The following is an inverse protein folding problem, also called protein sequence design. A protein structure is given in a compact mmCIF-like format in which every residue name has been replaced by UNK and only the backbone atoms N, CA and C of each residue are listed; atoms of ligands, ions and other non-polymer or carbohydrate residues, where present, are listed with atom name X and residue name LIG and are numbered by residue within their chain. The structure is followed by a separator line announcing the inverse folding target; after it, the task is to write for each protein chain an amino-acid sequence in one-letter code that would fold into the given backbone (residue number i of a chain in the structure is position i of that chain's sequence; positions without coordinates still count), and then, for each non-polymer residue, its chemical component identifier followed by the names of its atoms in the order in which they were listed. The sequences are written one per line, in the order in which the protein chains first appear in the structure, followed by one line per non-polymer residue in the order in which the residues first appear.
data_IF_985670693353
#
_entry.id   IF_985670693353
#
_cell.length_a   1.000
_cell.length_b   1.000
_cell.length_c   1.000
_cell.angle_alpha   90.00
_cell.angle_beta   90.00
_cell.angle_gamma   90.00
#
_symmetry.space_group_name_H-M   'P 1'
#
loop_
_entity.id
_entity.type
_entity.pdbx_description
1 polymer ?
#
# COMPACT_ATOMS: atom_id res chain seq x y z
N UNK A 1 6.37 -34.19 35.17
CA UNK A 1 5.91 -33.97 33.75
C UNK A 1 4.52 -33.46 34.12
N UNK A 2 4.16 -32.75 32.99
CA UNK A 2 2.77 -31.82 33.14
C UNK A 2 1.79 -33.17 32.56
N UNK A 3 1.21 -34.00 33.58
CA UNK A 3 -0.18 -34.88 33.70
C UNK A 3 -1.32 -33.92 32.65
N UNK A 4 -1.59 -33.58 31.43
CA UNK A 4 -2.74 -33.49 30.48
C UNK A 4 -4.07 -34.14 30.61
N UNK A 5 -5.31 -32.90 31.21
CA UNK A 5 -6.28 -34.37 31.52
C UNK A 5 -6.74 -34.57 29.94
N UNK A 6 -7.69 -35.60 29.96
CA UNK A 6 -8.09 -35.57 28.68
C UNK A 6 -8.84 -34.71 27.88
N UNK A 7 -9.87 -33.89 28.61
CA UNK A 7 -10.02 -32.80 28.04
C UNK A 7 -9.60 -31.61 27.61
N UNK A 8 -8.35 -31.46 28.23
CA UNK A 8 -7.08 -30.80 27.55
C UNK A 8 -6.50 -30.96 26.23
N UNK A 9 -6.55 -32.48 26.04
CA UNK A 9 -5.78 -33.16 24.98
C UNK A 9 -7.22 -32.88 24.09
N UNK A 10 -8.23 -33.39 24.28
CA UNK A 10 -9.43 -32.82 23.39
C UNK A 10 -9.49 -31.67 23.22
N UNK A 11 -9.54 -30.52 23.50
CA UNK A 11 -9.90 -29.29 23.20
C UNK A 11 -8.32 -29.01 21.99
N UNK A 12 -7.39 -28.79 22.70
CA UNK A 12 -5.77 -28.83 21.74
C UNK A 12 -6.26 -29.63 20.44
N UNK A 13 -6.72 -30.58 20.35
CA UNK A 13 -6.57 -31.67 19.24
C UNK A 13 -8.05 -30.83 17.90
N UNK A 14 -8.86 -30.29 18.30
CA UNK A 14 -10.10 -29.85 18.15
C UNK A 14 -9.78 -28.37 17.47
N UNK A 15 -8.33 -27.30 18.33
CA UNK A 15 -8.21 -26.02 17.67
C UNK A 15 -7.06 -26.71 16.77
N UNK A 16 -5.95 -27.81 16.97
CA UNK A 16 -5.15 -28.41 15.73
C UNK A 16 -6.29 -28.45 14.45
N UNK A 17 -7.16 -29.22 14.65
CA UNK A 17 -8.29 -29.65 13.53
C UNK A 17 -8.68 -28.23 12.90
N UNK A 18 -8.98 -27.22 13.56
CA UNK A 18 -9.69 -25.96 12.96
C UNK A 18 -8.38 -25.45 12.27
N UNK A 19 -6.86 -25.42 13.09
CA UNK A 19 -5.86 -24.98 11.97
C UNK A 19 -6.20 -25.27 10.67
N UNK A 20 -5.39 -27.09 10.86
CA UNK A 20 -5.40 -27.84 9.88
C UNK A 20 -6.38 -27.23 8.53
N UNK A 21 -8.00 -27.28 9.12
CA UNK A 21 -8.81 -26.82 8.35
C UNK A 21 -8.86 -24.97 7.99
N UNK A 22 -8.49 -24.44 8.50
CA UNK A 22 -8.31 -22.84 8.22
C UNK A 22 -6.62 -23.26 6.86
N UNK A 23 -5.66 -23.69 6.86
CA UNK A 23 -4.84 -23.84 6.41
C UNK A 23 -4.97 -23.96 4.90
N UNK A 24 -5.87 -25.49 5.30
CA UNK A 24 -6.09 -26.08 4.16
C UNK A 24 -7.56 -25.05 3.12
N UNK A 25 -7.82 -24.04 3.29
CA UNK A 25 -8.83 -23.22 2.78
C UNK A 25 -7.67 -22.09 1.89
N UNK A 26 -6.58 -21.90 2.47
CA UNK A 26 -5.47 -21.38 1.92
C UNK A 26 -4.05 -22.11 0.86
N UNK A 27 -4.23 -23.34 0.64
CA UNK A 27 -3.50 -24.25 -0.36
C UNK A 27 -4.39 -24.99 -0.88
N UNK A 28 -5.52 -24.85 -0.78
CA UNK A 28 -6.70 -26.39 -1.59
C UNK A 28 -7.93 -25.33 -2.17
N UNK A 29 -8.39 -26.53 -2.96
CA UNK A 29 -9.63 -26.00 -3.27
C UNK A 29 -11.07 -25.99 -1.58
N UNK A 30 -10.97 -26.73 -0.56
CA UNK A 30 -11.17 -27.01 0.18
C UNK A 30 -12.09 -25.49 0.44
N UNK A 31 -13.47 -25.34 1.22
CA UNK A 31 -13.87 -24.34 1.98
C UNK A 31 -14.37 -24.74 3.15
N UNK A 32 -14.03 -24.03 3.96
CA UNK A 32 -14.35 -23.81 5.64
C UNK A 32 -16.33 -23.18 5.67
N UNK A 33 -17.12 -24.14 6.34
CA UNK A 33 -18.40 -23.77 6.45
C UNK A 33 -18.10 -22.11 7.16
N UNK A 34 -19.43 -21.32 6.43
CA UNK A 34 -19.18 -19.61 6.82
C UNK A 34 -19.21 -19.65 8.34
N UNK A 35 -20.38 -20.41 9.19
CA UNK A 35 -20.78 -20.50 10.72
C UNK A 35 -19.01 -20.65 11.33
N UNK A 36 -18.18 -21.31 11.20
CA UNK A 36 -17.11 -21.69 11.75
C UNK A 36 -16.34 -20.32 11.58
N UNK A 37 -15.94 -19.64 10.45
CA UNK A 37 -15.24 -18.64 9.89
C UNK A 37 -14.90 -17.70 11.33
N UNK A 38 -15.95 -17.00 11.75
CA UNK A 38 -15.59 -16.35 12.74
C UNK A 38 -14.66 -17.00 13.99
N UNK A 39 -14.90 -17.81 14.02
CA UNK A 39 -14.08 -18.73 15.47
C UNK A 39 -13.11 -18.25 15.05
N UNK A 40 -11.99 -18.37 14.48
CA UNK A 40 -10.59 -18.23 14.10
C UNK A 40 -10.39 -16.88 14.93
N UNK A 41 -10.71 -15.78 14.19
CA UNK A 41 -10.57 -14.25 14.84
C UNK A 41 -10.49 -14.21 16.33
N UNK A 42 -11.97 -14.81 16.46
CA UNK A 42 -12.24 -15.08 17.91
C UNK A 42 -11.08 -15.45 19.02
N UNK A 43 -10.84 -16.73 18.45
CA UNK A 43 -10.20 -17.12 19.72
C UNK A 43 -8.64 -16.98 19.31
N UNK A 44 -8.36 -16.29 17.89
CA UNK A 44 -6.64 -16.08 17.48
C UNK A 44 -6.44 -17.49 16.84
N UNK A 45 -7.15 -18.51 16.19
CA UNK A 45 -6.61 -19.41 15.77
C UNK A 45 -6.61 -18.87 13.81
N UNK A 46 -6.88 -18.32 13.90
CA UNK A 46 -6.82 -18.07 12.11
C UNK A 46 -5.23 -17.75 11.83
N UNK A 47 -4.98 -17.76 10.87
CA UNK A 47 -4.03 -18.41 10.13
C UNK A 47 -3.71 -17.29 8.87
N UNK A 48 -2.19 -16.52 8.76
CA UNK A 48 -2.11 -15.50 7.58
C UNK A 48 -0.09 -15.92 7.27
N UNK A 49 -0.36 -16.85 6.44
CA UNK A 49 1.21 -17.56 5.85
C UNK A 49 1.36 -17.53 4.36
N UNK A 50 0.38 -16.76 3.92
CA UNK A 50 0.61 -16.19 2.43
C UNK A 50 1.47 -15.17 1.88
N UNK A 51 2.51 -14.28 2.98
CA UNK A 51 2.96 -13.61 2.60
C UNK A 51 4.23 -13.26 1.85
N UNK A 52 4.77 -15.10 1.47
CA UNK A 52 5.40 -15.34 0.22
C UNK A 52 5.31 -16.78 -0.31
N UNK A 53 3.71 -17.03 -0.34
CA UNK A 53 3.78 -18.16 -0.91
C UNK A 53 2.40 -18.32 -1.53
N UNK A 54 1.94 -19.21 -2.24
CA UNK A 54 3.14 -19.66 -3.17
C UNK A 54 3.48 -18.58 -4.82
N UNK A 55 3.04 -17.80 -4.41
CA UNK A 55 2.95 -16.55 -5.87
C UNK A 55 3.00 -15.18 -4.98
N UNK A 56 4.16 -15.04 -4.44
CA UNK A 56 4.28 -13.15 -3.73
C UNK A 56 3.80 -12.63 -5.15
N UNK A 57 3.25 -11.27 -4.62
CA UNK A 57 2.57 -10.01 -5.58
C UNK A 57 4.44 -9.73 -6.48
N UNK A 58 4.09 -9.95 -7.64
CA UNK A 58 4.99 -9.38 -8.76
C UNK A 58 4.79 -8.02 -9.23
N UNK A 59 4.61 -7.24 -8.40
CA UNK A 59 4.09 -5.58 -8.42
C UNK A 59 5.24 -4.86 -8.20
N UNK A 60 6.34 -4.46 -8.05
CA UNK A 60 6.79 -2.77 -7.41
C UNK A 60 6.74 -1.52 -8.03
N UNK A 61 7.24 -0.62 -7.52
CA UNK A 61 6.92 0.67 -8.11
C UNK A 61 7.09 1.87 -7.50
N UNK A 62 6.85 2.91 -7.83
CA UNK A 62 7.39 4.23 -6.52
C UNK A 62 5.89 5.25 -7.75
N UNK A 63 6.02 6.29 -6.24
CA UNK A 63 5.18 7.34 -7.30
C UNK A 63 6.00 8.77 -7.29
N UNK A 64 5.33 9.11 -8.74
CA UNK A 64 5.66 10.54 -8.85
C UNK A 64 4.41 11.57 -9.17
N UNK A 65 4.91 12.91 -8.55
CA UNK A 65 3.84 13.38 -8.22
C UNK A 65 4.04 14.64 -8.99
N UNK A 66 3.91 14.91 -10.54
CA UNK A 66 4.11 16.15 -11.03
C UNK A 66 2.33 17.48 -10.46
N UNK A 67 3.00 18.28 -9.98
CA UNK A 67 2.39 19.50 -9.72
C UNK A 67 2.22 20.76 -10.62
N UNK A 68 1.15 21.35 -11.48
CA UNK A 68 1.38 22.50 -11.86
C UNK A 68 0.99 23.83 -11.01
N UNK A 69 2.05 24.40 -11.10
CA UNK A 69 2.35 25.87 -10.24
C UNK A 69 0.88 26.93 -11.49
N UNK A 70 1.09 28.31 -10.66
CA UNK A 70 0.33 29.05 -11.24
C UNK A 70 0.88 29.96 -12.16
N UNK A 71 2.12 29.70 -12.04
CA UNK A 71 3.30 30.24 -13.20
C UNK A 71 2.74 29.08 -14.07
N UNK A 72 2.72 28.18 -14.58
CA UNK A 72 3.03 26.94 -15.45
C UNK A 72 3.91 26.29 -15.08
N UNK A 73 4.46 26.35 -13.89
CA UNK A 73 6.13 25.84 -13.39
C UNK A 73 5.53 24.51 -12.99
N UNK A 74 6.60 23.14 -13.58
CA UNK A 74 6.15 22.00 -12.48
C UNK A 74 7.14 22.08 -11.35
N UNK A 75 6.44 21.07 -10.47
CA UNK A 75 7.14 20.64 -9.24
C UNK A 75 6.79 19.35 -8.98
N UNK A 76 7.96 18.49 -8.46
CA UNK A 76 7.51 16.92 -7.70
C UNK A 76 6.78 17.02 -6.24
N UNK A 77 5.48 17.37 -6.44
CA UNK A 77 5.00 16.79 -4.97
C UNK A 77 4.83 15.69 -3.94
N UNK A 78 5.64 14.80 -4.46
CA UNK A 78 6.16 13.63 -3.43
C UNK A 78 6.72 13.80 -2.32
N UNK A 79 7.46 15.07 -1.88
CA UNK A 79 8.38 15.37 -0.67
C UNK A 79 7.15 16.10 0.38
N UNK A 80 5.91 16.40 -0.34
CA UNK A 80 5.30 16.99 1.05
C UNK A 80 4.77 16.08 1.64
N UNK A 81 4.91 14.51 1.22
CA UNK A 81 4.98 13.10 2.60
C UNK A 81 6.22 13.08 3.93
N UNK A 82 7.31 14.28 2.87
CA UNK A 82 7.99 14.51 4.18
C UNK A 82 8.43 15.69 4.88
N UNK A 83 7.30 16.47 4.60
CA UNK A 83 7.19 17.67 5.11
C UNK A 83 8.28 18.72 4.30
N UNK A 84 8.64 18.18 3.53
CA UNK A 84 9.29 18.75 2.22
C UNK A 84 8.56 19.61 1.21
N UNK A 85 8.53 21.30 1.35
CA UNK A 85 7.52 22.11 0.48
C UNK A 85 8.15 22.71 -0.40
N UNK A 86 9.10 22.45 -0.75
CA UNK A 86 10.39 23.16 -2.16
C UNK A 86 9.76 22.78 -2.98
N UNK A 87 10.33 23.55 -4.15
CA UNK A 87 10.06 23.58 -5.56
C UNK A 87 10.90 22.50 -6.17
N UNK A 88 10.76 21.06 -6.20
CA UNK A 88 11.81 19.95 -6.88
C UNK A 88 11.31 20.07 -8.33
N UNK A 89 12.28 19.28 -9.15
CA UNK A 89 12.22 18.90 -10.05
C UNK A 89 11.67 17.66 -10.76
N UNK A 90 10.70 17.08 -11.53
CA UNK A 90 10.30 16.06 -11.60
C UNK A 90 11.35 15.08 -12.08
N UNK A 91 11.61 13.89 -11.34
CA UNK A 91 12.22 12.92 -12.27
C UNK A 91 11.13 11.77 -11.89
N UNK A 92 11.51 10.74 -13.51
CA UNK A 92 10.27 10.19 -13.85
C UNK A 92 11.41 8.39 -13.46
N UNK A 93 12.26 8.96 -12.87
CA UNK A 93 13.18 7.81 -12.85
C UNK A 93 13.40 6.81 -11.42
N UNK A 94 13.40 6.03 -11.23
CA UNK A 94 13.29 4.77 -9.77
C UNK A 94 13.97 5.49 -8.55
N UNK A 95 14.21 5.81 -7.68
CA UNK A 95 14.87 6.42 -6.46
C UNK A 95 15.67 5.42 -6.12
N UNK A 96 17.31 5.65 -5.95
CA UNK A 96 17.91 4.05 -5.58
C UNK A 96 17.34 3.68 -3.90
N UNK A 97 16.90 4.69 -3.67
CA UNK A 97 15.60 4.18 -2.16
C UNK A 97 14.44 4.54 -2.22
N UNK A 98 13.64 4.27 -2.46
CA UNK A 98 12.14 4.28 -2.47
C UNK A 98 11.50 4.60 -1.38
N UNK A 99 12.12 3.91 -0.36
CA UNK A 99 11.63 4.37 1.06
C UNK A 99 12.00 5.53 1.82
N UNK A 100 12.98 5.92 1.25
CA UNK A 100 13.91 7.36 1.70
C UNK A 100 12.91 8.83 0.97
N UNK A 101 11.90 8.13 -0.05
CA UNK A 101 11.41 9.39 -0.63
C UNK A 101 10.10 9.74 0.34
N UNK A 102 9.58 8.64 1.40
CA UNK A 102 8.77 9.15 2.95
C UNK A 102 9.26 9.41 3.68
N UNK A 103 8.52 10.00 4.60
CA UNK A 103 8.59 10.16 6.15
C UNK A 103 9.16 9.28 6.78
N UNK A 104 7.85 7.99 7.27
CA UNK A 104 8.34 6.85 7.54
C UNK A 104 7.33 5.90 7.34
N UNK A 105 7.32 5.19 8.04
CA UNK A 105 6.39 3.66 8.18
C UNK A 105 4.83 4.42 7.84
N UNK A 106 4.01 4.88 8.73
CA UNK A 106 3.17 5.79 8.20
C UNK A 106 2.55 5.81 7.50
N UNK A 107 3.52 6.48 6.51
CA UNK A 107 3.47 7.25 5.22
C UNK A 107 3.77 6.14 4.22
N UNK A 108 4.66 5.27 4.39
CA UNK A 108 5.07 3.81 3.71
C UNK A 108 3.40 3.19 3.62
N UNK A 109 3.00 2.73 4.94
CA UNK A 109 1.53 1.91 4.59
C UNK A 109 0.38 3.00 4.25
N UNK A 110 0.21 4.46 4.36
CA UNK A 110 -1.05 5.05 3.95
C UNK A 110 -0.58 4.99 2.45
N UNK A 111 0.52 5.00 1.61
CA UNK A 111 0.85 5.31 0.62
C UNK A 111 1.08 4.36 -0.19
N UNK A 112 1.21 2.70 0.31
CA UNK A 112 0.99 1.55 -0.29
C UNK A 112 -0.78 1.17 -0.69
N UNK A 113 -1.87 1.94 0.31
CA UNK A 113 -2.71 1.17 0.53
C UNK A 113 -3.63 2.16 -0.58
N UNK A 114 -2.84 3.51 -0.81
CA UNK A 114 -3.40 4.59 -1.79
C UNK A 114 -3.64 3.96 -3.40
N UNK A 115 -2.55 2.64 -3.49
CA UNK A 115 -2.44 2.73 -4.79
C UNK A 115 -3.55 1.38 -4.88
N UNK A 116 -4.22 0.57 -4.30
CA UNK A 116 -4.81 -0.37 -4.20
C UNK A 116 -6.58 0.40 -4.70
N UNK A 117 -7.15 -0.67 -5.59
CA UNK A 117 -8.36 0.17 -6.42
C UNK A 117 -9.25 0.07 -4.85
N UNK A 118 -9.39 -1.17 -4.11
CA UNK A 118 -10.29 -1.11 -3.24
C UNK A 118 -10.07 0.13 -1.98
N UNK A 119 -9.12 1.46 -2.49
CA UNK A 119 -9.47 2.66 -1.47
C UNK A 119 -9.30 3.74 -2.60
N UNK A 120 -9.72 3.89 -3.71
CA UNK A 120 -9.48 4.38 -4.65
C UNK A 120 -10.49 6.10 -4.14
N UNK A 121 -11.51 5.65 -3.44
CA UNK A 121 -12.00 6.87 -2.80
C UNK A 121 -11.46 7.46 -2.04
N UNK A 122 -10.11 7.04 -0.92
CA UNK A 122 -9.54 7.81 -0.24
C UNK A 122 -7.90 8.84 -0.95
N UNK A 123 -8.10 8.53 -2.08
CA UNK A 123 -6.74 9.34 -3.23
C UNK A 123 -7.52 11.32 -3.20
N UNK A 124 -8.83 11.10 -3.22
CA UNK A 124 -9.52 12.62 -2.76
C UNK A 124 -8.87 13.28 -1.73
N UNK A 125 -8.89 12.21 -0.46
CA UNK A 125 -8.55 13.35 0.79
C UNK A 125 -6.92 13.55 0.69
N UNK A 126 -6.52 12.31 0.28
CA UNK A 126 -4.88 12.73 -0.03
C UNK A 126 -4.66 13.85 -1.06
N UNK A 127 -5.71 14.27 -2.06
CA UNK A 127 -4.74 15.25 -2.53
C UNK A 127 -5.32 16.28 -2.23
N UNK A 128 -6.81 16.75 -1.65
CA UNK A 128 -7.01 17.80 -0.33
C UNK A 128 -5.76 18.05 0.27
N UNK A 129 -5.28 16.97 0.76
CA UNK A 129 -4.17 17.30 2.00
C UNK A 129 -3.36 18.18 1.27
N UNK A 130 -2.45 17.72 0.18
CA UNK A 130 -1.33 18.44 -0.65
C UNK A 130 -2.14 19.83 -1.18
N UNK A 131 -2.65 19.89 -1.57
CA UNK A 131 -3.55 21.07 -1.48
C UNK A 131 -3.62 21.83 -0.59
N UNK A 132 -4.18 21.93 0.67
CA UNK A 132 -4.01 22.20 1.74
C UNK A 132 -2.78 22.83 1.92
N UNK A 133 -1.81 21.62 2.28
CA UNK A 133 -0.49 22.12 2.86
C UNK A 133 0.41 22.54 1.99
N UNK A 134 0.46 22.51 0.89
CA UNK A 134 0.98 23.18 -0.79
C UNK A 134 0.95 24.84 -0.42
N UNK A 135 -0.37 24.87 -0.48
CA UNK A 135 -1.22 26.36 -0.78
C UNK A 135 -1.57 27.28 0.83
N UNK A 136 -1.37 26.55 1.76
CA UNK A 136 -0.83 27.68 2.86
C UNK A 136 0.60 27.75 3.11
N UNK A 137 1.70 27.44 2.24
CA UNK A 137 2.97 27.81 2.18
C UNK A 137 3.08 28.66 1.17
N UNK A 138 2.68 28.56 0.25
CA UNK A 138 2.88 28.76 -1.05
C UNK A 138 1.90 30.19 -1.97
N UNK A 139 2.12 30.85 -2.20
CA UNK A 139 0.58 31.87 -3.11
C UNK A 139 1.52 32.59 -4.20
N UNK A 140 0.78 33.19 -4.58
CA UNK A 140 0.94 33.69 -6.12
C UNK A 140 1.35 32.82 -7.12
N UNK A 141 2.72 33.40 -7.43
CA UNK A 141 3.06 32.26 -8.99
C UNK A 141 3.55 30.46 -8.35
N UNK A 142 4.03 30.39 -7.51
CA UNK A 142 4.02 28.95 -6.50
C UNK A 142 3.14 28.55 -6.06
N UNK A 143 1.50 29.08 -6.58
CA UNK A 143 0.24 28.57 -6.06
C UNK A 143 -0.20 27.17 -6.61
N UNK A 144 -0.04 26.03 -6.16
CA UNK A 144 -0.62 24.72 -6.67
C UNK A 144 -1.70 24.55 -7.32
N UNK A 145 -1.88 24.65 -8.55
CA UNK A 145 -3.55 24.52 -9.57
C UNK A 145 -3.73 23.21 -9.71
N UNK A 146 -3.43 22.11 -9.67
CA UNK A 146 -3.66 20.63 -10.51
C UNK A 146 -2.16 19.77 -10.42
N UNK A 147 -2.51 18.68 -10.25
CA UNK A 147 -1.35 17.58 -9.84
C UNK A 147 -2.01 16.24 -10.09
N UNK A 148 -1.21 14.95 -10.74
CA UNK A 148 -1.57 14.07 -11.03
C UNK A 148 -0.48 13.28 -10.06
N UNK A 149 -1.80 12.06 -8.81
CA UNK A 149 -1.06 11.40 -8.23
C UNK A 149 -0.73 9.70 -9.24
N UNK A 150 0.50 9.70 -9.60
CA UNK A 150 1.00 8.84 -10.88
C UNK A 150 1.94 7.78 -9.89
N UNK A 151 1.75 6.52 -10.30
CA UNK A 151 2.49 5.51 -9.99
C UNK A 151 2.79 4.65 -11.13
N UNK A 152 4.48 4.47 -11.16
CA UNK A 152 5.67 3.73 -11.76
C UNK A 152 5.64 2.49 -11.60
N UNK A 153 4.47 1.58 -12.07
CA UNK A 153 4.23 0.30 -12.12
C UNK A 153 5.39 -0.06 -12.62
N UNK A 154 5.92 -1.50 -11.80
CA UNK A 154 7.77 -2.21 -12.30
C UNK A 154 7.15 -3.63 -11.91
N UNK A 155 7.03 -4.59 -12.94
CA UNK A 155 6.87 -5.83 -12.88
C UNK A 155 8.46 -6.33 -12.46
N UNK A 156 8.25 -7.73 -11.57
CA UNK A 156 9.33 -8.33 -11.13
C UNK A 156 9.37 -9.48 -12.54
N UNK A 157 10.25 -9.52 -12.94
CA UNK A 157 10.74 -10.60 -13.85
C UNK A 157 11.45 -11.83 -13.40
N UNK A 158 11.44 -13.06 -13.94
CA UNK A 158 12.53 -14.09 -13.47
C UNK A 158 13.77 -13.51 -13.93
N UNK A 159 14.63 -14.34 -13.80
CA UNK A 159 16.15 -14.53 -14.10
C UNK A 159 16.89 -12.91 -14.68
N UNK A 160 16.99 -12.38 -13.25
CA UNK A 160 16.85 -10.99 -13.43
C UNK A 160 17.15 -10.01 -14.28
N UNK A 161 15.68 -10.85 -15.06
CA UNK A 161 15.25 -9.15 -15.95
C UNK A 161 14.39 -8.71 -15.64
N UNK A 162 14.75 -6.92 -15.79
CA UNK A 162 14.11 -5.83 -16.04
C UNK A 162 12.69 -5.96 -16.55
N UNK A 163 12.00 -5.22 -16.07
CA UNK A 163 10.45 -4.75 -16.40
C UNK A 163 10.61 -3.12 -17.21
N UNK A 164 10.66 -2.48 -17.91
CA UNK A 164 10.02 -1.56 -18.48
C UNK A 164 8.75 -0.67 -17.64
N UNK A 165 9.00 0.09 -16.45
CA UNK A 165 8.08 0.46 -15.68
C UNK A 165 7.34 1.51 -16.70
N UNK A 166 5.83 0.87 -16.17
CA UNK A 166 4.55 1.81 -16.71
C UNK A 166 3.79 2.60 -16.19
N UNK A 167 3.83 4.01 -17.01
CA UNK A 167 2.52 5.31 -16.10
C UNK A 167 1.67 4.87 -15.55
N UNK A 168 1.12 5.25 -14.07
CA UNK A 168 -0.65 4.24 -14.44
C UNK A 168 -0.45 5.81 -13.65
N UNK A 169 -1.69 6.41 -13.95
CA UNK A 169 -2.22 7.53 -13.47
C UNK A 169 -3.34 7.24 -12.42
N UNK A 170 -3.42 7.19 -11.02
CA UNK A 170 -4.16 6.72 -10.31
C UNK A 170 -5.02 8.27 -10.01
N UNK A 171 -4.76 8.87 -10.09
CA UNK A 171 -5.96 10.20 -9.73
C UNK A 171 -5.22 11.40 -10.04
N UNK A 172 -6.44 12.50 -10.90
CA UNK A 172 -6.18 13.84 -11.32
C UNK A 172 -6.75 14.43 -9.83
N UNK A 173 -5.80 15.50 -10.02
CA UNK A 173 -6.78 17.06 -8.79
C UNK A 173 -6.66 18.12 -8.80
N UNK A 174 -7.81 19.59 -8.93
CA UNK A 174 -7.53 20.43 -8.89
C UNK A 174 -7.98 20.84 -7.50
N UNK A 175 -7.12 21.81 -7.44
CA UNK A 175 -7.18 22.76 -6.08
C UNK A 175 -7.86 23.70 -5.51
N UNK A 176 -9.26 24.27 -7.13
CA UNK A 176 -9.92 24.55 -6.65
C UNK A 176 -11.42 24.43 -6.94
#
# INVERSE_FOLDING_TARGET
MLRSSLVTNLLAFLFLLYILCWNLTTVSVFTMPERLIPVGPFLGLDQSWSMFAPSPSKEDGWYVIPGTLRDGQQTDLMSVTRDDYGVHEVSWEKPQDVNATLKNEHWRKYMENLYGEENADQRVYFGQYICRQWNARHTGAEQLMTFKITYMLEMTLPNYQRSTPQEVILWNHSCF
#
